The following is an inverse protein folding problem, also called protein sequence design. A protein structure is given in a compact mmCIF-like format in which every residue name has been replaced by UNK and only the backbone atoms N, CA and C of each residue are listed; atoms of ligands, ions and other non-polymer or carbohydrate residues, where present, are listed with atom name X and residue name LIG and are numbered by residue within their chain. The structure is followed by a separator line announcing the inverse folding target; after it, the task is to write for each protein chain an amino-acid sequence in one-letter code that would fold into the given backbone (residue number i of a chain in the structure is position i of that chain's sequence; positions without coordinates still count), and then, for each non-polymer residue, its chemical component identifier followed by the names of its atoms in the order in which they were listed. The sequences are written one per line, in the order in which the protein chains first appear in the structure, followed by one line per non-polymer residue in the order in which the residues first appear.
data_IF_616699249957
#
_entry.id   IF_616699249957
#
_cell.length_a   1.000
_cell.length_b   1.000
_cell.length_c   1.000
_cell.angle_alpha   90.00
_cell.angle_beta   90.00
_cell.angle_gamma   90.00
#
_symmetry.space_group_name_H-M   'P 1'
#
loop_
_entity.id
_entity.type
_entity.pdbx_description
1 polymer ?
#
# COMPACT_ATOMS: atom_id res chain seq x y z
N UNK A 1 3.90 0.06 -7.29
CA UNK A 1 5.60 -0.42 -6.95
C UNK A 1 5.78 0.68 -5.90
N UNK A 2 5.80 1.99 -6.09
CA UNK A 2 6.51 2.62 -5.24
C UNK A 2 6.60 2.51 -3.51
N UNK A 3 5.09 2.02 -2.98
CA UNK A 3 5.05 1.90 -1.86
C UNK A 3 5.53 0.35 -1.47
N UNK A 4 6.03 -0.53 -2.57
CA UNK A 4 6.39 -1.49 -2.14
C UNK A 4 7.58 -1.36 -2.09
N UNK A 5 8.34 -0.71 -3.11
CA UNK A 5 9.82 -0.73 -3.00
C UNK A 5 10.32 0.05 -1.65
N UNK A 6 9.74 1.40 -1.06
CA UNK A 6 9.95 2.00 0.03
C UNK A 6 9.41 1.08 1.64
N UNK A 7 8.80 0.30 1.19
CA UNK A 7 8.81 -0.14 2.38
C UNK A 7 9.65 -1.96 2.44
N UNK A 8 10.28 -2.33 1.79
CA UNK A 8 11.24 -3.21 1.57
C UNK A 8 12.17 -2.42 1.95
N UNK A 9 12.36 -1.12 1.49
CA UNK A 9 14.03 -0.39 1.52
C UNK A 9 13.72 -0.45 3.22
N UNK A 10 12.63 0.26 3.55
CA UNK A 10 12.80 0.53 4.79
C UNK A 10 13.09 -0.47 6.35
N UNK A 11 12.32 -1.31 5.58
CA UNK A 11 12.70 -3.40 6.33
C UNK A 11 14.27 -3.58 6.28
N UNK A 12 14.49 -3.51 5.07
CA UNK A 12 16.19 -3.77 5.04
C UNK A 12 17.13 -2.79 6.08
N UNK A 13 17.04 -1.52 5.86
CA UNK A 13 17.23 -0.43 6.37
C UNK A 13 17.26 -0.41 8.54
N UNK A 14 16.09 -1.27 8.48
CA UNK A 14 15.39 -0.99 10.22
C UNK A 14 16.74 -2.48 10.32
N UNK A 15 17.43 -3.42 9.45
CA UNK A 15 17.63 -4.52 9.63
C UNK A 15 19.27 -4.48 10.42
N UNK A 16 19.77 -3.43 8.84
CA UNK A 16 21.04 -3.29 9.54
C UNK A 16 21.22 -2.06 10.97
N UNK A 17 20.53 -1.75 10.95
CA UNK A 17 20.98 -0.64 12.23
C UNK A 17 20.32 -0.90 13.68
N UNK A 18 18.99 -1.87 13.66
CA UNK A 18 18.55 -2.09 14.44
C UNK A 18 18.16 -3.71 14.59
N UNK A 19 18.81 -4.91 14.09
CA UNK A 19 18.97 -6.32 13.86
C UNK A 19 17.20 -6.49 14.22
N UNK A 20 16.52 -5.59 13.74
CA UNK A 20 14.96 -5.97 14.00
C UNK A 20 14.41 -6.75 12.71
N UNK A 21 14.00 -7.95 12.39
CA UNK A 21 13.13 -8.20 11.68
C UNK A 21 12.03 -8.39 11.34
N UNK A 22 10.91 -7.87 10.18
CA UNK A 22 9.25 -7.88 10.17
C UNK A 22 9.22 -8.93 9.25
N UNK A 23 8.25 -9.75 9.26
CA UNK A 23 7.78 -11.14 8.81
C UNK A 23 7.12 -10.86 7.56
N UNK A 24 7.21 -11.90 6.68
CA UNK A 24 6.65 -11.39 5.15
C UNK A 24 5.32 -10.69 6.10
N UNK A 25 4.31 -11.47 6.28
CA UNK A 25 3.17 -10.50 6.69
C UNK A 25 3.74 -9.32 7.07
N UNK A 26 4.06 -9.03 7.78
CA UNK A 26 3.92 -7.97 8.54
C UNK A 26 4.83 -6.52 7.42
N UNK A 27 5.23 -6.88 6.64
CA UNK A 27 5.74 -6.23 5.22
C UNK A 27 4.63 -6.12 4.16
N UNK A 28 4.07 -6.53 3.97
CA UNK A 28 2.23 -6.86 3.40
C UNK A 28 1.34 -5.93 4.01
N UNK A 29 1.24 -6.39 5.06
CA UNK A 29 -0.14 -5.11 6.26
C UNK A 29 0.51 -3.80 6.03
N UNK A 30 2.39 -3.60 5.92
CA UNK A 30 2.57 -2.19 5.84
C UNK A 30 2.05 -1.42 4.68
N UNK A 31 2.49 -2.26 3.56
CA UNK A 31 2.18 -1.97 2.35
C UNK A 31 0.94 -1.66 1.80
N UNK A 32 -0.60 -2.58 2.15
CA UNK A 32 -1.49 -2.42 2.41
C UNK A 32 -2.07 -1.21 2.68
N UNK A 33 -1.66 -0.63 4.04
CA UNK A 33 -1.82 -0.10 4.55
C UNK A 33 -1.29 1.25 4.02
N UNK A 34 -0.51 1.26 3.55
CA UNK A 34 -0.22 2.42 2.87
C UNK A 34 -0.56 3.03 1.98
N UNK A 35 -0.82 1.41 1.02
CA UNK A 35 -1.99 1.56 -0.49
C UNK A 35 -2.90 2.05 -0.27
N UNK A 36 -3.78 1.81 1.19
CA UNK A 36 -4.97 2.46 1.13
C UNK A 36 -4.86 4.06 1.68
N UNK A 37 -3.68 4.50 2.73
CA UNK A 37 -3.46 5.91 3.42
C UNK A 37 -3.80 6.78 1.91
N UNK A 38 -2.83 6.36 0.97
CA UNK A 38 -2.32 6.91 -0.50
C UNK A 38 -3.97 7.23 -1.29
N UNK A 39 -4.72 6.15 -1.33
CA UNK A 39 -5.89 5.82 -1.63
C UNK A 39 -6.98 6.95 -1.38
N UNK A 40 -6.94 7.12 0.12
CA UNK A 40 -7.89 7.64 1.07
C UNK A 40 -7.47 9.02 0.59
N UNK A 41 -6.04 9.65 1.20
CA UNK A 41 -5.66 11.20 0.61
C UNK A 41 -5.77 10.85 -0.39
N UNK A 42 -5.72 10.63 -1.81
CA UNK A 42 -5.91 11.12 -3.07
C UNK A 42 -7.50 10.45 -3.82
N UNK A 43 -8.42 11.34 -3.10
CA UNK A 43 -9.44 11.31 -3.65
C UNK A 43 -9.30 11.26 -5.25
N UNK A 44 -9.47 10.48 -6.14
CA UNK A 44 -9.36 10.41 -7.88
C UNK A 44 -9.61 11.60 -8.12
N UNK A 45 -8.98 12.72 -8.54
CA UNK A 45 -9.74 14.20 -9.36
C UNK A 45 -9.93 13.96 -10.29
N UNK A 46 -10.89 12.38 -10.85
CA UNK A 46 -11.50 12.15 -12.39
C UNK A 46 -13.07 12.52 -12.00
N UNK A 47 -13.00 14.07 -12.40
CA UNK A 47 -14.17 14.48 -12.55
C UNK A 47 -15.05 13.95 -13.97
N UNK A 48 -14.84 12.68 -13.90
CA UNK A 48 -15.89 12.09 -15.37
C UNK A 48 -16.15 10.82 -14.93
N UNK A 49 -17.72 10.67 -14.81
CA UNK A 49 -18.75 10.23 -14.44
C UNK A 49 -18.47 8.66 -14.83
N UNK A 50 -17.11 8.33 -15.15
CA UNK A 50 -16.78 6.89 -15.99
C UNK A 50 -15.77 6.15 -15.19
N UNK A 51 -15.17 7.07 -14.20
CA UNK A 51 -14.39 6.41 -13.97
C UNK A 51 -14.15 5.65 -12.36
N UNK A 52 -14.02 4.40 -12.14
CA UNK A 52 -14.39 3.58 -10.75
C UNK A 52 -13.03 4.23 -10.43
N UNK A 53 -13.58 4.73 -8.59
CA UNK A 53 -12.65 5.13 -7.46
C UNK A 53 -11.14 4.00 -7.64
N UNK A 54 -9.97 4.48 -7.43
CA UNK A 54 -8.80 3.56 -7.47
C UNK A 54 -8.56 3.28 -6.50
N UNK A 55 -9.76 3.00 -4.90
CA UNK A 55 -10.05 2.60 -3.76
C UNK A 55 -10.90 1.49 -3.90
N UNK A 56 -11.86 1.63 -4.65
CA UNK A 56 -12.98 0.84 -5.10
C UNK A 56 -12.24 -0.46 -6.21
N UNK A 57 -11.34 -0.08 -7.11
CA UNK A 57 -10.62 -1.12 -7.49
C UNK A 57 -9.51 -1.94 -6.75
N UNK A 58 -9.14 -1.32 -5.84
CA UNK A 58 -8.07 -2.21 -4.77
C UNK A 58 -9.00 -3.01 -4.24
N UNK A 59 -10.19 -2.53 -3.41
CA UNK A 59 -10.97 -3.32 -2.73
C UNK A 59 -11.80 -4.66 -3.28
N UNK A 60 -12.10 -4.35 -4.74
CA UNK A 60 -12.37 -5.82 -5.56
C UNK A 60 -11.31 -6.07 -5.98
N UNK A 61 -10.16 -5.90 -5.78
CA UNK A 61 -8.80 -7.10 -6.61
C UNK A 61 -8.36 -7.98 -5.30
N UNK A 62 -8.15 -7.07 -3.88
CA UNK A 62 -7.72 -7.86 -2.67
C UNK A 62 -8.69 -8.21 -1.77
N UNK A 63 -10.56 -8.22 -2.08
CA UNK A 63 -11.51 -8.57 -1.15
C UNK A 63 -12.41 -8.86 -2.13
N UNK A 64 -12.43 -10.29 -2.84
CA UNK A 64 -13.14 -10.93 -3.61
C UNK A 64 -14.86 -10.30 -2.79
N UNK A 65 -16.13 -10.58 -3.59
CA UNK A 65 -17.36 -10.56 -3.11
C UNK A 65 -17.68 -11.98 -2.24
#
# INVERSE_FOLDING_TARGET
MQSIVYCLWKERNSRIFAGSSVSVAGVVTQVDRLLRDRLVSNPSQSLSSTHYSLLQVYFSLNHPP
#
